data_IF_796614828563
#
_entry.id   IF_796614828563
#
_cell.length_a   1.000
_cell.length_b   1.000
_cell.length_c   1.000
_cell.angle_alpha   90.00
_cell.angle_beta   90.00
_cell.angle_gamma   90.00
#
_symmetry.space_group_name_H-M   'P 1'
#
loop_
_entity.id
_entity.type
_entity.pdbx_description
1 polymer ?
#
# COMPACT_ATOMS: atom_id res chain seq x y z
N UNK A 1 0.01 4.29 24.78
CA UNK A 1 -0.46 3.83 23.35
C UNK A 1 0.57 3.18 23.27
N UNK A 2 1.75 3.13 23.45
CA UNK A 2 2.82 2.02 23.34
C UNK A 2 3.20 0.86 24.28
N UNK A 3 2.21 0.58 24.98
CA UNK A 3 2.28 -0.23 26.66
C UNK A 3 1.87 -1.80 25.98
N UNK A 4 1.36 -2.06 25.09
CA UNK A 4 1.60 -3.38 25.05
C UNK A 4 2.52 -4.04 24.09
N UNK A 5 3.54 -3.11 23.34
CA UNK A 5 4.67 -3.46 22.72
C UNK A 5 6.00 -3.59 23.71
N UNK A 6 5.61 -2.70 24.82
CA UNK A 6 7.06 -2.80 25.55
C UNK A 6 7.85 -4.00 26.37
N UNK A 7 6.51 -4.54 26.37
CA UNK A 7 6.50 -5.97 27.05
C UNK A 7 6.82 -7.36 26.40
N UNK A 8 6.97 -6.93 25.23
CA UNK A 8 7.36 -7.98 24.26
C UNK A 8 8.46 -8.02 23.43
N UNK A 9 9.29 -6.63 23.65
CA UNK A 9 11.05 -5.85 23.14
C UNK A 9 11.56 -7.53 23.50
N UNK A 10 12.04 -7.68 22.69
CA UNK A 10 12.37 -9.09 22.72
C UNK A 10 14.04 -8.74 23.30
N UNK A 11 14.46 -9.37 24.34
CA UNK A 11 15.92 -9.14 24.77
C UNK A 11 16.83 -9.08 24.28
N UNK A 12 17.60 -7.59 23.54
CA UNK A 12 18.66 -7.46 22.63
C UNK A 12 19.55 -8.86 22.12
N UNK A 13 19.07 -10.08 22.80
CA UNK A 13 20.01 -10.86 22.27
C UNK A 13 19.01 -11.31 21.13
N UNK A 14 18.05 -11.38 21.08
CA UNK A 14 17.20 -11.64 20.26
C UNK A 14 17.00 -11.03 18.81
N UNK A 15 17.51 -10.04 18.70
CA UNK A 15 18.29 -8.96 17.54
C UNK A 15 19.24 -10.15 16.66
N UNK A 16 19.59 -11.08 17.14
CA UNK A 16 20.70 -12.21 16.37
C UNK A 16 20.19 -13.35 15.83
N UNK A 17 18.75 -13.69 16.40
CA UNK A 17 18.21 -14.76 15.95
C UNK A 17 17.44 -14.42 14.71
N UNK A 18 17.46 -14.75 13.26
CA UNK A 18 16.74 -14.74 12.62
C UNK A 18 15.92 -15.51 12.10
N UNK A 19 14.06 -15.58 12.42
CA UNK A 19 13.27 -16.17 12.49
C UNK A 19 13.75 -17.24 11.12
N UNK A 20 13.71 -18.38 11.52
CA UNK A 20 13.72 -19.45 10.75
C UNK A 20 12.64 -19.75 9.14
N UNK A 21 13.14 -18.76 8.66
CA UNK A 21 11.86 -18.39 7.23
C UNK A 21 10.75 -19.97 6.52
N UNK A 22 11.65 -20.65 7.16
CA UNK A 22 10.90 -22.22 6.73
C UNK A 22 10.71 -23.09 7.23
N UNK A 23 10.36 -23.18 8.75
CA UNK A 23 9.50 -23.68 9.53
C UNK A 23 8.59 -23.96 9.43
N UNK A 24 7.27 -23.31 8.62
CA UNK A 24 6.00 -23.71 8.31
C UNK A 24 5.86 -25.03 7.38
N UNK A 25 5.71 -26.40 7.67
CA UNK A 25 4.72 -27.07 7.57
C UNK A 25 4.13 -26.69 5.72
N UNK A 26 3.50 -25.67 5.90
CA UNK A 26 2.57 -24.95 4.75
C UNK A 26 3.54 -24.43 3.60
N UNK A 27 3.40 -25.10 2.65
CA UNK A 27 4.05 -24.71 1.01
C UNK A 27 2.75 -23.97 0.03
N UNK A 28 2.53 -22.86 -0.52
CA UNK A 28 1.72 -22.39 -1.58
C UNK A 28 1.56 -23.46 -2.40
N UNK A 29 0.78 -23.34 -3.05
CA UNK A 29 0.51 -23.91 -4.74
C UNK A 29 1.25 -23.56 -5.26
N UNK A 30 2.24 -24.13 -6.43
CA UNK A 30 2.96 -24.05 -7.07
C UNK A 30 2.43 -23.24 -8.46
N UNK A 31 0.98 -24.19 -8.89
CA UNK A 31 0.30 -23.67 -9.70
C UNK A 31 -0.93 -22.55 -9.63
N UNK A 32 -0.99 -22.45 -8.65
CA UNK A 32 -1.92 -21.00 -8.56
C UNK A 32 -0.77 -19.58 -8.06
N UNK A 33 0.35 -20.19 -7.87
CA UNK A 33 1.72 -18.72 -8.37
C UNK A 33 1.84 -18.83 -9.60
N UNK A 34 1.77 -19.69 -10.40
CA UNK A 34 2.02 -19.55 -11.95
C UNK A 34 1.19 -18.98 -12.70
N UNK A 35 -0.09 -19.31 -12.07
CA UNK A 35 -1.38 -17.80 -12.46
C UNK A 35 -1.52 -17.27 -12.09
N UNK A 36 -1.13 -16.66 -10.79
CA UNK A 36 -0.98 -15.45 -10.46
C UNK A 36 0.04 -14.29 -11.31
N UNK A 37 0.87 -15.07 -11.68
CA UNK A 37 2.60 -14.50 -12.36
C UNK A 37 1.61 -14.27 -13.77
N UNK A 38 1.22 -15.01 -14.61
CA UNK A 38 0.92 -15.16 -16.08
C UNK A 38 -0.37 -14.27 -16.31
N UNK A 39 -1.63 -13.89 -14.68
CA UNK A 39 -2.40 -12.65 -14.91
C UNK A 39 -1.43 -11.07 -14.52
N UNK A 40 -0.99 -11.29 -13.52
CA UNK A 40 0.45 -9.97 -13.47
C UNK A 40 1.25 -9.65 -14.57
N UNK A 41 1.57 -10.68 -15.28
CA UNK A 41 2.63 -10.59 -16.73
C UNK A 41 1.65 -9.73 -18.11
N UNK A 42 0.65 -10.40 -18.40
CA UNK A 42 -0.53 -9.49 -18.99
C UNK A 42 -1.72 -8.35 -18.73
N UNK A 43 -1.75 -8.85 -17.45
CA UNK A 43 -2.50 -7.55 -16.73
C UNK A 43 -2.09 -5.61 -16.72
N UNK A 44 -1.01 -6.13 -15.74
CA UNK A 44 -0.19 -4.91 -15.75
C UNK A 44 0.02 -4.60 -17.34
N UNK A 45 1.07 -4.55 -18.22
CA UNK A 45 1.33 -3.94 -19.33
C UNK A 45 -0.18 -3.73 -20.04
N UNK A 46 -0.93 -4.54 -20.34
CA UNK A 46 -1.89 -3.87 -20.69
C UNK A 46 -3.23 -3.12 -20.24
N UNK A 47 -3.34 -2.98 -19.28
CA UNK A 47 -3.64 -1.80 -18.20
C UNK A 47 -2.65 -0.16 -18.48
N UNK A 48 -1.58 -0.85 -18.87
CA UNK A 48 -1.12 0.50 -18.93
C UNK A 48 -1.07 1.12 -20.41
N UNK A 49 -0.83 0.15 -21.34
CA UNK A 49 -0.75 0.48 -22.95
C UNK A 49 -2.26 1.54 -23.07
N UNK A 50 -3.68 0.96 -21.91
CA UNK A 50 -4.78 1.00 -22.95
C UNK A 50 -5.09 2.50 -21.91
N UNK A 51 -3.96 3.15 -20.55
CA UNK A 51 -4.64 4.32 -20.08
C UNK A 51 -3.59 5.12 -20.93
N UNK A 52 -2.09 4.71 -21.32
CA UNK A 52 -1.50 5.32 -21.93
C UNK A 52 -2.26 5.99 -23.73
N UNK A 53 -2.76 4.87 -24.24
CA UNK A 53 -3.75 5.21 -25.64
C UNK A 53 -4.75 6.09 -25.34
N UNK A 54 -5.60 6.04 -24.56
CA UNK A 54 -7.04 6.77 -24.03
C UNK A 54 -6.71 7.82 -23.72
N UNK A 55 -5.14 8.81 -23.20
CA UNK A 55 -4.72 9.77 -22.77
C UNK A 55 -4.42 10.65 -24.15
N UNK A 56 -3.33 9.50 -25.08
CA UNK A 56 -3.15 10.03 -26.38
C UNK A 56 -4.22 10.74 -27.20
N UNK A 57 -5.50 9.76 -27.06
CA UNK A 57 -6.48 10.16 -28.15
C UNK A 57 -7.31 11.12 -27.56
N UNK A 58 -7.11 11.85 -26.55
CA UNK A 58 -7.22 13.27 -25.56
C UNK A 58 -6.90 14.49 -26.20
N UNK A 59 -5.36 13.85 -26.95
CA UNK A 59 -4.38 15.25 -27.37
C UNK A 59 -3.54 15.40 -25.99
N UNK A 60 -3.37 14.93 -25.22
CA UNK A 60 -2.34 15.05 -23.91
C UNK A 60 -0.61 14.61 -24.60
N UNK A 61 -0.33 15.60 -24.57
CA UNK A 61 1.10 15.22 -25.19
C UNK A 61 2.45 14.79 -24.15
N UNK A 62 1.85 14.83 -22.99
CA UNK A 62 2.98 14.25 -22.03
C UNK A 62 1.71 13.32 -21.07
N UNK A 63 2.23 11.65 -21.41
CA UNK A 63 2.36 10.76 -20.83
C UNK A 63 1.47 11.07 -19.47
N UNK A 64 2.87 11.57 -18.47
CA UNK A 64 2.68 11.54 -17.33
C UNK A 64 1.64 12.36 -16.88
N UNK A 65 2.07 13.70 -17.43
CA UNK A 65 0.54 14.57 -16.74
C UNK A 65 -0.82 13.95 -16.86
N UNK A 66 -1.26 13.15 -18.29
CA UNK A 66 -2.23 12.87 -18.55
C UNK A 66 -2.47 11.28 -17.08
N UNK A 67 -1.63 10.63 -17.04
CA UNK A 67 -2.16 9.39 -15.88
C UNK A 67 -2.00 9.75 -14.92
N UNK A 68 -1.55 11.04 -14.36
CA UNK A 68 -1.51 11.84 -12.92
C UNK A 68 -3.09 12.47 -12.94
N UNK A 69 -3.28 13.15 -13.71
CA UNK A 69 -4.95 13.87 -13.99
C UNK A 69 -5.76 12.49 -13.95
N UNK A 70 -5.33 11.72 -14.67
CA UNK A 70 -6.28 10.32 -14.86
C UNK A 70 -6.69 9.96 -12.80
N UNK A 71 -5.47 9.72 -12.46
CA UNK A 71 -5.51 8.93 -11.34
C UNK A 71 -5.83 9.98 -9.71
N UNK A 72 -6.17 10.96 -9.79
CA UNK A 72 -6.92 11.93 -8.98
C UNK A 72 -8.41 13.12 -9.37
N UNK A 73 -8.53 13.49 -10.52
CA UNK A 73 -10.07 13.90 -11.03
C UNK A 73 -10.49 12.97 -11.54
N UNK A 74 -11.67 12.49 -10.52
CA UNK A 74 -12.91 12.06 -10.69
C UNK A 74 -14.13 12.17 -11.85
N UNK A 75 -13.48 13.68 -12.47
CA UNK A 75 -14.84 13.95 -13.14
C UNK A 75 -14.45 13.48 -14.59
N UNK A 76 -13.10 13.30 -14.88
CA UNK A 76 -12.43 12.74 -16.26
C UNK A 76 -13.23 11.79 -16.20
N UNK A 77 -13.83 11.54 -17.52
CA UNK A 77 -14.29 10.23 -18.31
C UNK A 77 -12.90 9.45 -18.50
N UNK A 78 -12.79 8.08 -17.76
CA UNK A 78 -11.90 7.22 -17.48
C UNK A 78 -12.67 6.24 -18.38
N UNK A 79 -11.76 5.35 -18.85
CA UNK A 79 -11.66 3.80 -19.51
C UNK A 79 -12.19 2.89 -18.06
N UNK A 80 -13.14 2.12 -18.49
CA UNK A 80 -13.18 1.23 -17.37
C UNK A 80 -12.76 0.13 -17.40
N UNK A 81 -11.71 -0.28 -17.10
CA UNK A 81 -11.03 -1.09 -16.65
C UNK A 81 -11.35 -2.38 -16.22
N UNK A 82 -12.47 -1.89 -15.32
CA UNK A 82 -13.44 -3.11 -14.52
C UNK A 82 -12.47 -4.10 -13.38
N UNK A 83 -12.80 -5.51 -13.82
CA UNK A 83 -12.39 -6.52 -13.32
C UNK A 83 -10.68 -6.06 -13.03
N UNK A 84 -10.20 -5.60 -14.37
CA UNK A 84 -8.39 -5.51 -14.66
C UNK A 84 -7.91 -4.77 -13.68
N UNK A 85 -8.24 -3.75 -13.39
CA UNK A 85 -7.73 -2.45 -12.28
C UNK A 85 -7.06 -3.51 -11.01
N UNK A 86 -8.02 -4.52 -10.47
CA UNK A 86 -8.41 -4.85 -9.58
C UNK A 86 -6.72 -6.39 -9.60
N UNK A 87 -5.82 -6.45 -10.78
CA UNK A 87 -5.38 -7.34 -11.36
C UNK A 87 -3.53 -6.90 -10.56
N UNK A 88 -3.58 -5.74 -10.53
CA UNK A 88 -2.46 -4.92 -9.89
C UNK A 88 -2.22 -5.24 -8.65
N UNK A 89 -3.36 -5.65 -8.00
CA UNK A 89 -3.38 -6.55 -6.66
C UNK A 89 -2.23 -7.87 -6.83
N UNK A 90 -2.58 -8.08 -7.51
CA UNK A 90 -2.00 -9.62 -7.88
C UNK A 90 -0.50 -9.44 -7.85
N UNK A 91 -0.08 -8.83 -8.87
CA UNK A 91 1.17 -8.07 -9.31
C UNK A 91 1.98 -7.80 -7.75
N UNK A 92 1.06 -7.46 -7.25
CA UNK A 92 2.66 -6.97 -5.53
C UNK A 92 2.24 -8.62 -4.84
N UNK A 93 1.22 -8.87 -4.80
CA UNK A 93 0.98 -10.54 -4.04
C UNK A 93 2.14 -11.32 -4.70
N UNK A 94 2.12 -11.50 -5.79
CA UNK A 94 3.50 -12.61 -6.43
C UNK A 94 4.70 -12.24 -6.43
N UNK A 95 5.06 -11.22 -6.37
CA UNK A 95 5.99 -10.44 -6.49
C UNK A 95 6.60 -10.66 -4.88
N UNK A 96 5.76 -10.36 -3.86
CA UNK A 96 6.32 -10.97 -2.19
C UNK A 96 6.86 -12.05 -2.44
N UNK A 97 5.68 -13.66 -2.88
CA UNK A 97 5.87 -14.85 -3.09
C UNK A 97 7.39 -15.08 -3.56
N UNK A 98 7.13 -14.48 -4.99
CA UNK A 98 8.80 -14.75 -5.58
C UNK A 98 9.97 -14.57 -4.71
N UNK A 99 9.96 -13.12 -3.95
CA UNK A 99 10.84 -12.76 -3.23
C UNK A 99 11.13 -13.96 -1.94
N UNK A 100 9.96 -14.35 -1.70
CA UNK A 100 10.27 -15.25 -0.58
C UNK A 100 10.54 -16.68 -0.88
N UNK A 101 9.97 -17.33 -1.77
CA UNK A 101 10.09 -18.63 -2.59
C UNK A 101 11.37 -18.95 -3.18
N UNK A 102 11.32 -17.84 -4.19
CA UNK A 102 12.21 -18.32 -5.84
C UNK A 102 13.54 -17.94 -5.28
N UNK A 103 14.88 -18.58 -5.60
CA UNK A 103 16.01 -18.61 -6.03
C UNK A 103 16.54 -17.89 -7.26
N UNK A 104 15.69 -18.44 -8.00
CA UNK A 104 15.52 -17.76 -9.77
C UNK A 104 15.75 -16.17 -9.69
N UNK A 105 16.81 -15.70 -9.98
CA UNK A 105 16.82 -14.07 -10.28
C UNK A 105 15.98 -13.66 -11.08
N UNK A 106 16.37 -14.47 -12.45
CA UNK A 106 15.27 -13.83 -14.03
C UNK A 106 13.58 -13.70 -13.20
N UNK A 107 13.46 -14.80 -12.27
CA UNK A 107 11.75 -14.54 -11.83
C UNK A 107 11.34 -13.38 -11.17
N UNK A 108 12.87 -12.82 -10.43
CA UNK A 108 12.89 -11.66 -9.40
C UNK A 108 13.03 -10.02 -10.06
N UNK A 109 13.97 -9.98 -11.24
CA UNK A 109 14.05 -9.15 -12.09
C UNK A 109 12.64 -9.26 -13.04
N UNK A 110 11.68 -10.11 -13.43
CA UNK A 110 10.32 -9.90 -14.27
C UNK A 110 9.59 -9.33 -12.94
N UNK A 111 9.74 -9.91 -11.69
CA UNK A 111 8.48 -9.09 -10.50
C UNK A 111 8.38 -8.15 -10.62
N UNK A 112 10.34 -7.49 -10.19
CA UNK A 112 10.31 -6.15 -10.00
C UNK A 112 9.65 -5.10 -11.19
N UNK A 113 9.95 -5.50 -12.27
CA UNK A 113 9.63 -4.84 -13.86
C UNK A 113 7.62 -4.35 -13.61
N UNK A 114 7.43 -5.53 -13.62
CA UNK A 114 5.89 -6.18 -13.82
C UNK A 114 5.23 -4.68 -12.50
N UNK A 115 6.38 -4.88 -11.04
CA UNK A 115 5.82 -3.90 -10.14
C UNK A 115 5.96 -2.60 -10.20
N UNK A 116 7.67 -2.15 -11.07
CA UNK A 116 7.25 -0.44 -11.73
C UNK A 116 6.55 -0.37 -12.40
N UNK A 117 6.16 -1.18 -13.52
CA UNK A 117 5.05 -0.90 -14.09
C UNK A 117 3.49 -0.61 -13.89
N UNK A 118 3.35 -1.20 -12.45
CA UNK A 118 2.30 -1.49 -12.00
C UNK A 118 2.44 0.08 -11.27
N UNK A 119 3.16 0.52 -10.84
CA UNK A 119 3.27 2.05 -9.86
C UNK A 119 3.56 2.92 -10.89
N UNK A 120 3.90 2.93 -12.08
CA UNK A 120 3.99 4.21 -13.18
C UNK A 120 2.11 4.05 -13.57
N UNK A 121 1.39 3.43 -13.17
CA UNK A 121 -0.11 3.12 -13.74
C UNK A 121 -0.50 4.27 -12.82
N UNK A 122 -0.26 4.11 -10.95
CA UNK A 122 -1.03 5.13 -10.19
C UNK A 122 0.00 6.13 -10.19
N UNK A 123 0.74 6.42 -11.02
CA UNK A 123 1.79 7.92 -10.71
C UNK A 123 1.83 8.35 -9.97
N UNK A 124 2.39 7.96 -8.41
CA UNK A 124 2.31 8.39 -7.10
C UNK A 124 3.78 6.98 -6.46
N UNK A 125 4.26 8.73 -5.77
CA UNK A 125 5.51 7.98 -5.06
C UNK A 125 4.89 6.85 -4.14
N UNK A 126 3.81 6.70 -3.24
CA UNK A 126 3.23 5.52 -2.76
C UNK A 126 3.38 4.36 -3.77
N UNK A 127 2.83 4.61 -5.17
CA UNK A 127 2.93 2.89 -6.24
C UNK A 127 4.69 2.03 -5.62
N UNK A 128 5.42 3.35 -5.44
CA UNK A 128 7.21 2.43 -5.83
C UNK A 128 7.19 2.23 -4.53
N UNK A 129 6.83 2.75 -3.47
CA UNK A 129 7.01 2.10 -2.00
C UNK A 129 6.44 1.18 -1.30
N UNK A 130 5.08 0.91 -2.20
CA UNK A 130 4.13 -0.30 -1.81
C UNK A 130 5.08 -1.86 -2.03
N UNK A 131 5.86 -1.22 -3.16
CA UNK A 131 6.92 -2.47 -3.65
C UNK A 131 8.05 -3.11 -2.91
N UNK A 132 9.00 -1.72 -3.10
CA UNK A 132 10.05 -1.68 -2.37
C UNK A 132 10.19 -1.94 -0.67
N UNK A 133 9.30 -1.68 0.22
CA UNK A 133 9.46 -1.98 1.59
C UNK A 133 8.84 -3.35 2.19
N UNK A 134 8.07 -4.27 1.55
CA UNK A 134 8.48 -5.52 1.67
C UNK A 134 9.50 -6.33 0.85
N UNK A 135 9.88 -5.57 -0.42
CA UNK A 135 11.48 -6.23 -0.78
C UNK A 135 12.02 -6.12 0.10
N UNK A 136 12.19 -5.22 0.71
CA UNK A 136 13.52 -4.71 1.54
C UNK A 136 13.31 -5.08 3.15
N UNK A 137 12.03 -5.74 3.32
CA UNK A 137 11.53 -6.45 4.45
C UNK A 137 12.34 -7.84 4.48
N UNK A 138 11.63 -8.30 3.01
CA UNK A 138 12.12 -9.88 2.93
C UNK A 138 14.00 -10.39 2.97
N UNK A 139 14.92 -9.20 1.87
CA UNK A 139 16.07 -8.93 1.63
C UNK A 139 16.54 -9.05 2.86
N UNK A 140 16.26 -8.10 3.38
CA UNK A 140 17.11 -7.90 5.08
C UNK A 140 17.13 -9.00 5.94
N UNK A 141 15.48 -10.08 6.32
CA UNK A 141 15.37 -10.85 6.94
C UNK A 141 16.21 -12.11 6.28
N UNK A 142 16.34 -12.41 5.52
CA UNK A 142 16.74 -13.33 4.23
C UNK A 142 19.00 -13.20 4.90
N UNK A 143 19.00 -12.11 4.97
CA UNK A 143 20.14 -11.89 5.34
C UNK A 143 21.31 -11.52 4.03
N UNK A 144 20.54 -10.90 2.99
CA UNK A 144 21.07 -10.78 2.03
C UNK A 144 21.44 -9.62 1.45
N UNK A 145 20.90 -8.09 2.68
CA UNK A 145 21.13 -6.46 2.88
C UNK A 145 21.51 -6.70 4.24
N UNK A 146 22.27 -5.80 4.28
CA UNK A 146 22.62 -5.37 6.00
C UNK A 146 21.69 -3.99 6.00
N UNK A 147 21.89 -3.47 7.29
CA UNK A 147 21.27 -2.15 7.46
C UNK A 147 21.37 -0.88 6.85
N UNK A 148 22.63 -0.85 6.66
CA UNK A 148 23.47 0.16 5.78
C UNK A 148 23.01 0.23 4.35
N UNK A 149 22.62 -0.92 3.90
CA UNK A 149 21.94 -0.92 2.61
C UNK A 149 20.73 -0.87 2.57
N UNK A 150 20.08 -0.29 3.43
CA UNK A 150 18.34 -0.33 4.06
C UNK A 150 18.29 1.09 3.65
N UNK A 151 19.56 1.77 4.47
CA UNK A 151 19.61 3.08 4.67
C UNK A 151 20.64 4.13 3.50
N UNK A 152 21.22 3.51 2.45
CA UNK A 152 21.40 3.87 0.92
C UNK A 152 20.13 3.58 0.78
N UNK A 153 19.34 2.62 0.28
CA UNK A 153 18.19 2.22 -0.29
C UNK A 153 17.45 3.33 -0.21
N UNK A 154 16.66 3.56 1.12
CA UNK A 154 16.26 4.59 1.35
C UNK A 154 16.69 6.24 0.68
N UNK A 155 17.96 6.51 1.01
CA UNK A 155 18.83 7.19 0.28
C UNK A 155 18.27 7.65 -1.18
N UNK A 156 18.23 6.96 -1.87
CA UNK A 156 18.15 6.61 -3.26
C UNK A 156 16.70 7.28 -3.48
N UNK A 157 15.89 6.29 -3.04
CA UNK A 157 14.00 6.54 -2.88
C UNK A 157 14.12 8.03 -2.42
N UNK A 158 14.66 8.84 -1.27
CA UNK A 158 14.40 10.01 -1.17
C UNK A 158 14.93 10.85 -2.36
N UNK A 159 15.85 10.74 -2.91
CA UNK A 159 16.84 11.25 -4.30
C UNK A 159 15.72 11.16 -5.44
N UNK A 160 15.20 9.91 -5.60
CA UNK A 160 14.01 9.56 -6.79
C UNK A 160 12.86 10.12 -6.73
N UNK A 161 12.20 9.98 -5.46
CA UNK A 161 10.86 10.99 -5.28
C UNK A 161 11.11 12.76 -5.36
N UNK A 162 12.33 13.18 -5.00
CA UNK A 162 12.75 14.57 -5.33
C UNK A 162 12.76 14.83 -6.75
N UNK A 163 13.98 13.89 -7.71
CA UNK A 163 13.71 14.26 -8.90
C UNK A 163 12.18 13.79 -9.64
N UNK A 164 11.62 12.68 -9.18
CA UNK A 164 10.02 12.62 -9.82
C UNK A 164 9.12 13.69 -9.46
N UNK A 165 9.17 14.79 -8.48
CA UNK A 165 8.34 15.59 -8.24
C UNK A 165 8.81 16.78 -8.93
N UNK A 166 10.18 17.13 -9.01
CA UNK A 166 10.70 18.01 -10.01
C UNK A 166 10.28 18.15 -11.70
N UNK A 167 10.38 16.63 -12.01
CA UNK A 167 9.82 16.17 -13.81
C UNK A 167 8.14 16.18 -13.42
N UNK A 168 7.50 16.06 -12.30
CA UNK A 168 5.96 16.69 -12.33
C UNK A 168 5.54 17.93 -12.40
N UNK A 169 6.33 18.72 -11.62
CA UNK A 169 6.32 20.41 -11.68
C UNK A 169 6.67 21.29 -13.12
N UNK A 170 7.65 20.81 -13.85
CA UNK A 170 7.75 21.10 -15.06
C UNK A 170 7.01 20.49 -15.81
N UNK A 171 6.14 19.34 -15.89
CA UNK A 171 5.23 19.24 -16.85
C UNK A 171 3.57 19.87 -16.59
N UNK A 172 3.56 20.45 -15.42
CA UNK A 172 2.82 21.13 -14.92
C UNK A 172 3.11 23.02 -14.87
N UNK A 173 3.25 23.68 -15.46
CA UNK A 173 4.28 24.91 -15.57
C UNK A 173 4.47 25.63 -13.90
N UNK A 174 4.34 24.80 -13.01
CA UNK A 174 4.37 25.15 -11.98
C UNK A 174 5.95 25.99 -11.34
N UNK A 175 5.88 27.24 -10.89
CA UNK A 175 7.00 28.26 -11.20
C UNK A 175 8.29 28.36 -10.19
N UNK A 176 7.57 27.39 -8.99
CA UNK A 176 8.67 27.29 -7.82
C UNK A 176 8.60 25.58 -7.17
N UNK A 177 10.01 25.40 -7.80
CA UNK A 177 10.19 23.83 -6.93
C UNK A 177 11.40 24.38 -6.27
N UNK A 178 11.43 23.99 -4.83
CA UNK A 178 12.61 23.66 -4.08
C UNK A 178 12.55 22.38 -3.22
N UNK A 179 13.42 21.78 -3.37
CA UNK A 179 13.85 20.96 -2.82
C UNK A 179 13.44 20.42 -1.41
N UNK A 180 13.81 21.59 -0.86
CA UNK A 180 14.19 21.51 0.68
C UNK A 180 12.78 21.90 1.29
N UNK A 181 11.89 22.72 0.79
CA UNK A 181 9.89 23.04 0.83
C UNK A 181 9.43 21.74 0.56
N UNK A 182 9.86 20.96 -0.64
CA UNK A 182 9.18 19.93 -0.71
C UNK A 182 9.45 18.62 0.73
N UNK A 183 10.60 18.01 0.98
CA UNK A 183 10.65 17.30 1.76
C UNK A 183 10.17 18.00 3.10
N UNK A 184 9.71 19.19 3.78
CA UNK A 184 9.23 19.37 4.36
C UNK A 184 7.35 19.58 4.54
N UNK A 185 7.04 19.75 3.05
CA UNK A 185 5.58 19.76 2.82
C UNK A 185 5.28 18.04 3.39
N UNK A 186 6.20 17.53 2.57
CA UNK A 186 5.59 15.73 2.39
C UNK A 186 5.74 15.06 3.83
N UNK A 187 6.19 15.75 4.53
CA UNK A 187 6.88 15.32 5.85
C UNK A 187 5.68 16.18 7.13
N UNK A 188 5.40 17.54 7.15
CA UNK A 188 4.63 18.37 7.62
C UNK A 188 3.09 18.45 7.56
N UNK A 189 3.07 18.79 5.94
CA UNK A 189 1.87 19.00 5.99
C UNK A 189 0.68 18.15 6.11
N UNK A 190 0.85 16.57 5.96
CA UNK A 190 -0.42 15.91 6.74
C UNK A 190 -0.79 16.39 8.23
N UNK A 191 0.13 16.98 9.27
CA UNK A 191 0.14 17.07 10.53
C UNK A 191 -0.54 18.47 10.42
N UNK A 192 0.07 19.28 9.86
CA UNK A 192 -0.49 20.85 9.99
C UNK A 192 -1.98 20.63 9.49
N UNK A 193 -2.17 20.15 8.37
CA UNK A 193 -3.57 19.91 7.46
C UNK A 193 -4.58 19.39 8.81
N UNK A 194 -4.44 18.34 9.38
CA UNK A 194 -4.64 17.75 10.40
C UNK A 194 -4.88 18.15 11.45
N UNK A 195 -4.03 19.40 11.81
CA UNK A 195 -4.39 20.15 12.80
C UNK A 195 -5.43 21.48 12.87
N UNK A 196 -5.21 21.97 11.27
CA UNK A 196 -6.18 23.12 11.25
C UNK A 196 -7.14 23.37 10.73
N UNK A 197 -7.41 22.07 9.89
CA UNK A 197 -8.76 21.30 9.14
C UNK A 197 -9.50 20.43 9.49
N UNK A 198 -9.27 19.30 11.17
CA UNK A 198 -10.10 18.27 11.15
C UNK A 198 -10.70 19.06 12.34
N UNK A 199 -11.92 18.99 12.60
CA UNK A 199 -12.90 19.07 13.67
C UNK A 199 -13.22 17.72 14.41
N UNK A 200 -12.98 17.32 15.55
CA UNK A 200 -13.25 16.24 16.81
C UNK A 200 -15.13 15.74 15.97
N UNK A 201 -15.40 14.33 15.90
CA UNK A 201 -16.55 14.29 16.44
C UNK A 201 -17.36 14.71 15.38
N UNK A 202 -17.22 15.30 14.01
CA UNK A 202 -17.65 16.03 13.01
C UNK A 202 -18.36 15.21 12.25
N UNK A 203 -18.63 14.00 12.03
CA UNK A 203 -19.21 12.81 11.05
C UNK A 203 -20.62 13.48 11.31
N UNK A 204 -21.27 13.56 9.35
CA UNK A 204 -22.61 13.41 9.54
C UNK A 204 -23.07 11.78 9.81
N UNK A 205 -22.79 10.83 9.60
CA UNK A 205 -23.44 9.64 9.87
C UNK A 205 -22.31 8.93 10.37
N UNK A 206 -22.68 8.07 11.65
CA UNK A 206 -21.89 6.98 12.25
C UNK A 206 -20.66 6.61 11.83
N UNK A 207 -19.38 6.53 12.23
CA UNK A 207 -18.29 6.35 11.31
C UNK A 207 -17.90 6.03 10.09
N UNK A 208 -18.78 7.53 9.22
CA UNK A 208 -18.55 7.51 7.54
C UNK A 208 -17.25 6.97 7.51
N UNK A 209 -16.05 7.60 7.53
CA UNK A 209 -14.58 7.41 7.29
C UNK A 209 -14.12 5.80 7.64
N UNK A 210 -14.50 5.56 8.78
CA UNK A 210 -14.16 4.16 9.27
C UNK A 210 -14.66 3.57 8.76
N UNK A 211 -15.83 3.48 8.76
CA UNK A 211 -16.78 1.87 8.09
C UNK A 211 -17.30 2.62 6.45
N UNK A 212 -16.73 3.25 5.93
CA UNK A 212 -16.65 3.55 4.80
C UNK A 212 -17.27 2.74 3.61
N UNK A 213 -16.53 1.07 3.88
CA UNK A 213 -16.59 0.29 2.86
C UNK A 213 -18.16 -0.76 3.29
N UNK A 214 -18.22 -0.48 4.77
CA UNK A 214 -19.88 -0.26 4.55
C UNK A 214 -20.80 0.19 4.21
N UNK A 215 -20.40 1.09 4.11
CA UNK A 215 -21.65 2.57 3.45
C UNK A 215 -21.60 2.12 1.52
N UNK A 216 -20.19 1.80 1.27
CA UNK A 216 -20.38 1.58 0.48
C UNK A 216 -21.25 0.08 -0.26
N UNK A 217 -21.32 -1.22 0.29
CA UNK A 217 -22.23 -1.99 0.18
C UNK A 217 -23.77 -1.60 0.51
N UNK A 218 -24.14 -0.74 1.69
CA UNK A 218 -24.92 -0.37 1.30
C UNK A 218 -25.77 0.19 0.48
N UNK A 219 -25.08 1.41 0.02
CA UNK A 219 -24.84 2.22 -1.23
C UNK A 219 -25.41 1.50 -2.38
N UNK A 220 -24.32 0.46 -2.83
CA UNK A 220 -24.79 -0.79 -3.96
C UNK A 220 -25.88 -1.81 -3.96
N UNK A 221 -26.60 -1.96 -2.51
CA UNK A 221 -27.79 -2.26 -2.08
C UNK A 221 -28.84 -1.39 -2.04
N UNK A 222 -28.91 -0.25 -2.63
CA UNK A 222 -29.86 0.67 -2.77
C UNK A 222 -29.79 1.98 -1.69
N UNK A 223 -29.04 1.94 -1.08
CA UNK A 223 -29.56 2.58 0.26
C UNK A 223 -29.23 4.47 -0.53
N UNK A 224 -29.77 5.45 0.40
CA UNK A 224 -29.72 6.73 -0.39
C UNK A 224 -28.32 7.05 0.61
N UNK A 225 -27.25 6.66 1.55
CA UNK A 225 -26.19 7.12 2.07
C UNK A 225 -25.23 6.68 1.05
N UNK A 226 -24.57 7.92 0.42
CA UNK A 226 -23.42 7.58 -0.31
C UNK A 226 -22.20 7.49 0.82
N UNK A 227 -21.27 6.92 0.47
CA UNK A 227 -19.97 6.90 0.92
C UNK A 227 -19.27 8.04 0.46
N UNK A 228 -18.47 8.42 1.86
CA UNK A 228 -17.14 8.90 2.04
C UNK A 228 -16.25 9.15 0.57
N UNK A 229 -15.87 10.08 -0.22
CA UNK A 229 -14.94 10.02 -1.03
C UNK A 229 -13.77 9.48 -0.55
N UNK A 230 -12.66 8.75 -1.04
CA UNK A 230 -11.50 8.43 -0.67
C UNK A 230 -10.36 9.44 -1.04
N UNK A 231 -10.71 10.27 -1.86
CA UNK A 231 -9.57 11.54 -1.79
C UNK A 231 -10.24 12.51 -0.61
N UNK A 232 -9.10 13.26 0.01
CA UNK A 232 -9.87 13.49 0.80
C UNK A 232 -9.93 14.99 0.23
N UNK A 233 -10.32 16.01 0.99
CA UNK A 233 -10.70 17.61 0.39
C UNK A 233 -9.37 18.17 0.33
N UNK A 234 -8.26 18.38 -0.45
CA UNK A 234 -7.56 19.76 -0.71
C UNK A 234 -7.63 20.66 0.07
N UNK A 235 -6.43 21.01 0.59
CA UNK A 235 -6.25 21.84 1.87
C UNK A 235 -4.75 22.69 1.48
N UNK A 236 -5.16 24.34 1.34
CA UNK A 236 -3.34 24.80 1.29
C UNK A 236 -2.39 25.03 2.54
N UNK A 237 -1.66 24.15 2.92
CA UNK A 237 -0.63 23.95 4.28
C UNK A 237 1.10 24.13 3.67
N UNK A 238 1.53 24.95 3.36
CA UNK A 238 1.41 25.98 2.59
C UNK A 238 1.06 25.73 1.00
N UNK A 239 1.32 24.75 0.59
CA UNK A 239 1.07 24.15 -0.89
C UNK A 239 -0.44 23.36 -0.79
N UNK A 240 -1.21 22.57 -1.86
CA UNK A 240 -2.22 21.94 -1.61
C UNK A 240 -1.76 21.10 -1.25
N UNK A 241 -2.48 20.23 -0.17
CA UNK A 241 -2.33 18.57 0.45
C UNK A 241 -3.91 18.20 0.46
N UNK A 242 -4.15 17.19 0.11
CA UNK A 242 -5.24 16.46 0.66
C UNK A 242 -5.00 14.96 1.48
N UNK A 243 -3.42 15.31 2.34
CA UNK A 243 -3.22 14.44 3.34
C UNK A 243 -3.02 14.65 4.85
N UNK A 244 -3.64 13.14 5.57
CA UNK A 244 -3.86 14.36 7.17
C UNK A 244 -3.51 13.17 8.21
N UNK A 245 -2.56 12.19 7.72
CA UNK A 245 -1.99 11.52 8.94
C UNK A 245 -3.10 10.61 9.13
N UNK A 246 -2.64 9.35 9.57
CA UNK A 246 -3.84 8.39 9.93
C UNK A 246 -4.56 8.65 10.99
N UNK A 247 -4.62 9.63 11.86
CA UNK A 247 -5.42 10.05 12.85
C UNK A 247 -6.81 10.84 12.65
N UNK A 248 -7.03 10.92 10.97
CA UNK A 248 -8.06 11.53 10.44
C UNK A 248 -9.33 10.68 11.01
N UNK A 249 -9.54 9.67 9.84
CA UNK A 249 -10.86 9.43 10.33
C UNK A 249 -11.20 8.69 11.74
N UNK A 250 -10.12 8.58 12.42
CA UNK A 250 -10.81 8.42 14.04
C UNK A 250 -11.28 9.43 15.05
N UNK A 251 -10.47 11.20 14.44
CA UNK A 251 -10.66 11.96 15.21
C UNK A 251 -11.99 12.48 14.58
N UNK A 252 -12.22 12.38 13.37
CA UNK A 252 -13.10 12.85 12.49
C UNK A 252 -14.26 12.38 12.90
N UNK A 253 -14.09 10.91 13.01
CA UNK A 253 -15.25 10.06 13.25
C UNK A 253 -15.86 9.99 14.74
N UNK A 254 -15.11 10.19 15.64
CA UNK A 254 -15.14 9.84 17.21
C UNK A 254 -14.74 10.39 17.71
N UNK A 255 -13.68 11.43 17.52
CA UNK A 255 -12.83 12.03 18.58
C UNK A 255 -11.69 11.87 19.43
N UNK A 256 -10.96 12.12 20.34
CA UNK A 256 -10.07 11.33 20.92
C UNK A 256 -10.53 10.00 21.61
N UNK A 257 -11.60 9.67 22.00
CA UNK A 257 -11.92 8.16 21.93
C UNK A 257 -11.75 7.28 20.87
N UNK A 258 -12.22 7.58 19.58
CA UNK A 258 -11.53 6.97 18.14
C UNK A 258 -10.43 7.09 18.69
N UNK A 259 -9.62 7.67 18.53
CA UNK A 259 -8.16 7.56 18.28
C UNK A 259 -7.68 6.69 19.11
N UNK A 260 -7.84 6.49 20.61
CA UNK A 260 -7.29 6.20 21.50
C UNK A 260 -7.85 4.23 20.85
N UNK A 261 -8.80 4.09 20.45
CA UNK A 261 -9.33 2.74 20.54
C UNK A 261 -9.03 2.22 19.07
N UNK A 262 -8.89 3.22 17.75
CA UNK A 262 -8.61 2.74 17.17
C UNK A 262 -6.90 2.81 16.92
N UNK A 263 -6.44 3.31 17.37
CA UNK A 263 -4.92 3.30 17.78
C UNK A 263 -4.13 1.93 18.77
N UNK A 264 -5.22 1.56 19.43
CA UNK A 264 -4.68 0.14 20.34
C UNK A 264 -5.22 -1.08 19.06
N UNK A 265 -5.95 -0.97 18.29
CA UNK A 265 -6.27 -1.97 17.73
C UNK A 265 -5.48 -2.22 16.42
N UNK A 266 -5.09 -1.18 15.95
CA UNK A 266 -3.88 -1.19 15.07
C UNK A 266 -2.37 -1.53 15.66
N UNK A 267 -2.02 -1.17 16.74
CA UNK A 267 -1.00 -2.07 17.56
C UNK A 267 -1.56 -3.32 17.84
N UNK A 268 -2.55 -3.60 18.19
CA UNK A 268 -2.84 -5.06 18.77
C UNK A 268 -2.67 -5.81 17.15
N UNK A 269 -3.06 -5.28 15.99
CA UNK A 269 -3.27 -6.03 14.32
C UNK A 269 -1.81 -6.58 14.34
N UNK A 270 -0.94 -5.20 14.13
CA UNK A 270 0.89 -5.23 13.78
C UNK A 270 1.33 -6.05 14.62
N UNK A 271 1.45 -6.23 16.15
CA UNK A 271 1.61 -6.49 17.17
C UNK A 271 1.33 -8.30 16.99
N UNK A 272 0.56 -8.70 16.71
CA UNK A 272 -0.40 -9.87 16.26
C UNK A 272 0.86 -10.33 15.15
N UNK A 273 0.77 -9.64 13.69
CA UNK A 273 1.44 -10.25 12.57
C UNK A 273 2.75 -9.96 12.75
N UNK A 274 3.49 -9.83 13.75
CA UNK A 274 4.80 -9.28 13.56
C UNK A 274 4.89 -11.06 14.35
N UNK A 275 4.37 -11.09 15.88
CA UNK A 275 4.45 -12.07 16.86
C UNK A 275 4.19 -13.40 16.04
N UNK A 276 3.75 -13.52 14.93
CA UNK A 276 3.79 -14.92 14.09
C UNK A 276 4.17 -14.91 12.91
N UNK A 277 4.51 -13.72 12.21
CA UNK A 277 5.54 -13.98 11.70
C UNK A 277 6.95 -14.08 11.89
N UNK A 278 7.25 -13.66 13.19
CA UNK A 278 8.90 -14.04 13.75
C UNK A 278 8.79 -16.12 14.30
N UNK A 279 7.53 -16.23 14.40
CA UNK A 279 7.36 -17.35 14.66
C UNK A 279 7.74 -18.71 13.71
N UNK A 280 8.05 -17.99 12.62
CA UNK A 280 8.22 -18.73 11.12
C UNK A 280 6.96 -18.90 10.24
N UNK A 281 5.80 -18.42 11.06
CA UNK A 281 4.80 -18.76 10.09
C UNK A 281 4.69 -17.90 8.64
N UNK A 282 5.15 -18.33 8.10
CA UNK A 282 5.17 -18.10 6.50
C UNK A 282 3.88 -17.38 6.05
N UNK A 283 2.87 -17.86 6.32
CA UNK A 283 1.51 -16.85 5.35
C UNK A 283 2.01 -15.38 6.24
N UNK A 284 1.90 -15.45 7.71
CA UNK A 284 1.86 -14.42 9.04
C UNK A 284 3.00 -13.24 8.39
N UNK A 285 4.28 -13.40 8.09
CA UNK A 285 5.45 -13.27 7.38
C UNK A 285 5.11 -13.01 6.19
N UNK A 286 4.30 -13.01 5.11
CA UNK A 286 4.03 -12.14 3.85
C UNK A 286 2.54 -11.58 4.19
N UNK A 287 2.07 -11.86 5.08
CA UNK A 287 1.28 -10.62 5.64
C UNK A 287 1.55 -9.40 6.28
N UNK A 288 2.67 -9.79 7.16
CA UNK A 288 3.86 -8.37 7.56
C UNK A 288 3.73 -7.67 6.35
N UNK A 289 4.69 -8.48 5.89
CA UNK A 289 5.60 -7.95 4.95
C UNK A 289 4.57 -6.78 3.73
N UNK A 290 3.34 -7.05 3.64
CA UNK A 290 2.17 -6.81 2.67
C UNK A 290 1.96 -5.62 3.78
N UNK A 291 1.55 -5.39 4.70
CA UNK A 291 0.90 -4.21 5.40
C UNK A 291 2.02 -3.62 6.21
N UNK A 292 2.98 -3.83 6.03
CA UNK A 292 4.37 -3.06 6.59
C UNK A 292 4.45 -1.65 5.64
N UNK A 293 4.03 -1.54 4.94
CA UNK A 293 4.01 -0.16 4.02
C UNK A 293 3.32 0.74 4.74
N UNK A 294 2.05 0.40 5.07
CA UNK A 294 0.90 1.27 5.49
C UNK A 294 1.71 1.70 7.00
N UNK A 295 2.26 1.05 8.03
CA UNK A 295 2.75 1.09 8.90
C UNK A 295 3.58 2.08 9.26
N UNK A 296 4.45 1.84 7.85
CA UNK A 296 5.58 3.10 7.82
C UNK A 296 4.89 4.63 7.10
N UNK A 297 3.46 4.38 6.70
CA UNK A 297 3.10 5.61 5.89
C UNK A 297 1.93 6.28 6.95
N UNK A 298 2.03 5.73 7.79
CA UNK A 298 0.80 5.88 9.11
C UNK A 298 1.26 7.61 9.28
N UNK A 299 2.04 8.57 9.23
CA UNK A 299 2.29 10.12 9.64
C UNK A 299 1.58 10.75 7.71
N UNK A 300 0.82 9.70 7.07
CA UNK A 300 0.66 10.27 5.65
C UNK A 300 -1.08 10.42 6.05
N UNK A 301 -1.26 9.01 5.80
CA UNK A 301 -2.14 8.56 5.80
C UNK A 301 -3.06 7.60 6.45
N UNK A 302 -4.49 7.11 6.75
CA UNK A 302 -4.88 6.26 7.11
C UNK A 302 -4.98 4.89 5.69
N UNK A 303 -4.58 3.66 5.91
CA UNK A 303 -4.50 2.94 4.09
C UNK A 303 -5.34 1.66 4.41
N UNK A 304 -5.82 1.52 5.83
CA UNK A 304 -6.48 0.05 6.31
C UNK A 304 -7.82 -0.44 5.79
N UNK A 305 -8.48 0.55 6.72
CA UNK A 305 -9.57 0.91 6.82
C UNK A 305 -10.37 1.65 5.48
N UNK A 306 -9.85 3.14 5.05
CA UNK A 306 -10.19 3.25 3.69
C UNK A 306 -10.18 2.72 2.83
N UNK A 307 -9.00 1.85 2.60
CA UNK A 307 -8.84 1.24 1.84
C UNK A 307 -9.26 -0.76 1.81
N UNK A 308 -10.28 -0.50 2.20
CA UNK A 308 -10.60 -2.17 3.18
C UNK A 308 -10.96 -3.19 2.15
N UNK A 309 -11.09 -2.42 0.79
CA UNK A 309 -11.91 -3.86 -0.10
C UNK A 309 -10.48 -4.21 -0.77
N UNK A 310 -9.49 -3.37 -1.01
CA UNK A 310 -8.40 -3.81 -2.00
C UNK A 310 -7.35 -4.69 -0.36
N UNK A 311 -7.61 -4.31 0.65
CA UNK A 311 -6.84 -4.89 1.57
C UNK A 311 -7.50 -6.07 2.32
N UNK A 312 -8.60 -6.26 2.24
CA UNK A 312 -9.44 -7.54 1.93
C UNK A 312 -8.89 -9.03 0.90
N UNK A 313 -9.55 -7.93 -0.30
CA UNK A 313 -8.68 -8.94 -1.46
C UNK A 313 -7.03 -9.19 -1.34
N UNK A 314 -6.00 -8.92 -0.87
CA UNK A 314 -4.87 -8.78 -0.34
C UNK A 314 -4.47 -10.56 0.25
N UNK A 315 -5.31 -10.48 1.67
CA UNK A 315 -5.38 -11.12 2.44
C UNK A 315 -6.07 -12.46 1.47
N UNK A 316 -6.75 -12.41 0.97
CA UNK A 316 -7.29 -13.41 0.24
C UNK A 316 -6.42 -14.46 -0.50
N UNK A 317 -5.36 -13.03 -1.73
CA UNK A 317 -4.72 -14.18 -2.54
C UNK A 317 -3.80 -14.16 -1.89
N UNK A 318 -3.25 -14.10 -0.68
CA UNK A 318 -2.30 -14.47 0.07
C UNK A 318 -2.37 -15.56 0.81
N UNK A 319 -3.73 -15.63 1.35
CA UNK A 319 -4.00 -17.46 1.81
C UNK A 319 -4.65 -18.27 0.72
N UNK A 320 -5.19 -18.17 -0.16
CA UNK A 320 -5.59 -18.76 -1.33
C UNK A 320 -4.58 -19.88 -2.07
N UNK A 321 -3.35 -19.48 -2.02
CA UNK A 321 -2.46 -20.52 -2.27
C UNK A 321 -1.81 -21.98 -1.71
N UNK A 322 -2.49 -20.98 -0.30
CA UNK A 322 -2.06 -21.93 0.77
C UNK A 322 -3.55 -22.88 0.96
N UNK A 323 -4.30 -22.66 0.60
CA UNK A 323 -5.63 -23.32 1.20
C UNK A 323 -6.03 -23.92 -0.20
N UNK A 324 -5.98 -23.83 -1.60
CA UNK A 324 -5.73 -24.55 -2.15
C UNK A 324 -5.11 -25.81 -2.27
N UNK A 325 -3.38 -25.41 -1.64
CA UNK A 325 -2.66 -26.75 -1.75
C UNK A 325 -2.81 -27.86 -0.65
N UNK A 326 -3.83 -27.35 0.29
CA UNK A 326 -4.42 -28.09 1.14
C UNK A 326 -5.32 -29.05 0.89
N UNK A 327 -6.17 -28.35 -0.26
CA UNK A 327 -7.29 -28.71 -0.63
C UNK A 327 -7.19 -29.95 -1.46
N UNK A 328 -6.21 -29.37 -2.39
CA UNK A 328 -5.17 -30.51 -3.45
C UNK A 328 -4.85 -31.85 -3.02
N UNK A 329 -3.74 -31.35 -1.75
CA UNK A 329 -3.59 -32.56 -0.91
C UNK A 329 -4.23 -33.43 -0.54
N UNK A 330 -5.49 -33.30 -0.84
CA UNK A 330 -6.51 -33.89 0.29
C UNK A 330 -7.29 -34.94 -0.26
N UNK A 331 -7.63 -34.28 -1.84
CA UNK A 331 -8.39 -34.85 -3.24
C UNK A 331 -7.53 -36.04 -3.52
N UNK A 332 -6.45 -36.09 -3.50
CA UNK A 332 -4.95 -36.65 -3.85
C UNK A 332 -4.30 -38.31 -3.26
N UNK A 333 -5.18 -38.22 -1.36
CA UNK A 333 -5.66 -39.39 -1.04
C UNK A 333 -6.23 -40.31 -1.11
#
# INVERSE_FOLDING_TARGET
VAYPTYYYLPDHSLISRRPPLLASVLTPSRLVLKLYLFIAIISVPLILYTLMRYGMERGESNLMTYLRIASYDDTLDKPDLGVAYYTIGVALIVFIFIFVYSSKKWLKILAVVINVLAALISMSKTGFFVFLVPMVYVLYLRGKIKLRTIGIILLIFIGFSIWFQYARSMASQQDSFSATSMLTIYIMSPCVAFDYYVEPASATHFGEYVFRFYYAIMHSLGSNIEPVSNVLKFVGVPEETNTYTILYPFYHDFGLPGVGLFGGLYGAFYAFLYNRAQSGQNVYFILYACFLNYLILQFVQENILSNFSLNLQYVILILFPYIFQQLSSRLSR
#
